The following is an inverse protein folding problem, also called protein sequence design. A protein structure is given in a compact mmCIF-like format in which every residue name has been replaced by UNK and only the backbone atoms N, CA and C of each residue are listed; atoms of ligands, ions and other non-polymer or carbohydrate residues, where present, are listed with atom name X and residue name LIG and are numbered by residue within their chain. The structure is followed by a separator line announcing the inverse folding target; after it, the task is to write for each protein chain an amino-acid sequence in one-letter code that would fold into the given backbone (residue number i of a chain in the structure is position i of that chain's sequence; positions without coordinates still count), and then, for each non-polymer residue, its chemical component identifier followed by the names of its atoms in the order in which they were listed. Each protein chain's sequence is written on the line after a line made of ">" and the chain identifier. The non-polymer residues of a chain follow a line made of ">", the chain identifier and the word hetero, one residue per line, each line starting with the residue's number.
data_IF_517114837301
#
_entry.id   IF_517114837301
#
_cell.length_a   1.000
_cell.length_b   1.000
_cell.length_c   1.000
_cell.angle_alpha   90.00
_cell.angle_beta   90.00
_cell.angle_gamma   90.00
#
_symmetry.space_group_name_H-M   'P 1'
#
loop_
_entity.id
_entity.type
_entity.pdbx_description
1 polymer ?
#
# COMPACT_ATOMS: atom_id res chain seq x y z
N UNK A 1 -4.56 -20.24 15.94
CA UNK A 1 -4.31 -18.32 16.07
C UNK A 1 -3.84 -18.30 14.58
N UNK A 2 -5.35 -17.78 13.81
CA UNK A 2 -4.77 -17.10 12.43
C UNK A 2 -3.56 -15.54 12.44
N UNK A 3 -2.76 -15.64 11.62
CA UNK A 3 -1.94 -14.76 11.85
C UNK A 3 -2.63 -13.79 10.78
N UNK A 4 -3.10 -12.54 11.27
CA UNK A 4 -3.79 -11.59 10.46
C UNK A 4 -3.00 -10.36 10.34
N UNK A 5 -2.56 -10.76 8.53
CA UNK A 5 -1.87 -9.31 8.54
C UNK A 5 -2.37 -8.12 7.92
N UNK A 6 -4.12 -8.36 7.98
CA UNK A 6 -4.73 -6.43 8.07
C UNK A 6 -4.42 -6.58 6.31
N UNK A 7 -4.68 -7.02 5.98
CA UNK A 7 -5.04 -6.85 3.99
C UNK A 7 -6.24 -6.51 3.39
N UNK A 8 -7.65 -6.39 4.66
CA UNK A 8 -8.59 -5.32 4.37
C UNK A 8 -9.69 -6.45 3.41
N UNK A 9 -9.39 -7.44 2.82
CA UNK A 9 -9.60 -7.98 2.15
C UNK A 9 -11.38 -8.74 2.61
N UNK A 10 -11.07 -9.01 3.72
CA UNK A 10 -12.23 -9.61 4.33
C UNK A 10 -13.27 -8.71 4.83
N UNK A 11 -12.56 -7.07 4.95
CA UNK A 11 -13.95 -6.43 5.16
C UNK A 11 -14.25 -5.32 3.64
N UNK A 12 -13.37 -6.05 2.39
CA UNK A 12 -13.88 -4.82 1.44
C UNK A 12 -14.93 -5.98 0.54
N UNK A 13 -15.00 -7.46 0.87
CA UNK A 13 -16.04 -8.17 0.05
C UNK A 13 -17.52 -8.29 1.18
N UNK A 14 -17.19 -8.51 2.37
CA UNK A 14 -18.53 -8.26 3.45
C UNK A 14 -19.79 -7.34 2.48
N UNK A 15 -20.83 -8.51 2.53
CA UNK A 15 -21.82 -7.43 1.97
C UNK A 15 -22.46 -6.36 3.09
N UNK A 16 -22.34 -6.43 3.96
CA UNK A 16 -23.05 -5.83 5.43
C UNK A 16 -22.44 -4.40 5.44
N UNK A 17 -20.79 -4.25 5.27
CA UNK A 17 -19.92 -3.65 5.66
C UNK A 17 -20.09 -3.33 7.33
N UNK A 18 -20.07 -4.79 7.98
CA UNK A 18 -19.99 -4.64 8.97
C UNK A 18 -18.84 -5.05 9.72
N UNK A 19 -17.68 -5.19 8.81
CA UNK A 19 -16.15 -5.42 9.38
C UNK A 19 -15.15 -4.31 9.06
N UNK A 20 -14.75 -3.03 9.78
CA UNK A 20 -13.86 -2.01 9.47
C UNK A 20 -12.60 -2.01 10.46
N UNK A 21 -12.07 -1.62 9.44
CA UNK A 21 -10.38 -2.02 9.63
C UNK A 21 -9.81 -0.77 10.86
N UNK A 22 -9.46 -1.27 11.71
CA UNK A 22 -9.32 -0.31 13.22
C UNK A 22 -7.76 -0.89 13.82
N UNK A 23 -7.16 0.29 14.15
CA UNK A 23 -5.79 -0.06 15.06
C UNK A 23 -5.88 -0.86 16.05
N UNK A 24 -5.14 -1.77 16.50
CA UNK A 24 -5.51 -2.57 17.56
C UNK A 24 -4.40 -2.39 18.61
N UNK A 25 -4.01 -2.10 19.53
CA UNK A 25 -3.45 -1.85 21.02
C UNK A 25 -1.96 -2.19 20.61
N UNK A 26 -1.60 -2.89 19.75
CA UNK A 26 0.14 -3.31 19.34
C UNK A 26 0.50 -2.21 17.88
N UNK A 27 -0.63 -1.24 17.51
CA UNK A 27 -0.97 -0.26 16.75
C UNK A 27 -0.53 -1.07 15.30
N UNK A 28 -1.32 -2.13 14.87
CA UNK A 28 -1.73 -2.32 13.41
C UNK A 28 -3.15 -2.60 12.89
N UNK A 29 -3.31 -2.01 11.91
CA UNK A 29 -4.94 -2.34 11.07
C UNK A 29 -5.07 -3.81 11.46
N UNK A 30 -6.13 -3.88 11.90
CA UNK A 30 -6.82 -5.23 12.53
C UNK A 30 -8.50 -5.13 11.53
N UNK A 31 -8.97 -6.50 11.51
CA UNK A 31 -10.48 -6.27 11.05
C UNK A 31 -11.28 -6.19 12.84
N UNK A 32 -12.45 -5.15 12.67
CA UNK A 32 -13.01 -5.43 14.25
C UNK A 32 -14.11 -5.70 13.37
N UNK A 33 -15.18 -6.34 13.52
CA UNK A 33 -16.73 -7.22 13.17
C UNK A 33 -17.51 -6.70 14.00
N UNK A 34 -18.85 -5.81 13.68
CA UNK A 34 -19.90 -6.22 14.44
C UNK A 34 -20.61 -7.19 14.44
N UNK A 35 -20.78 -7.89 15.13
CA UNK A 35 -21.61 -9.08 15.38
C UNK A 35 -23.27 -9.04 15.22
N UNK A 36 -23.77 -8.25 15.43
CA UNK A 36 -25.55 -7.71 15.79
C UNK A 36 -26.01 -7.50 14.28
N UNK A 37 -24.51 -7.13 13.06
CA UNK A 37 -25.01 -6.90 11.52
C UNK A 37 -24.55 -7.90 11.10
N UNK A 38 -23.55 -8.84 11.80
CA UNK A 38 -23.25 -10.00 10.69
C UNK A 38 -24.15 -11.20 10.00
N UNK A 39 -24.48 -11.71 9.02
CA UNK A 39 -25.54 -12.34 8.53
C UNK A 39 -24.36 -13.88 8.32
N UNK A 40 -23.45 -13.85 8.72
CA UNK A 40 -22.67 -15.28 8.78
C UNK A 40 -22.29 -16.15 7.66
N UNK A 41 -22.51 -15.01 6.44
CA UNK A 41 -22.22 -15.54 5.14
C UNK A 41 -21.08 -16.05 4.75
N UNK A 42 -19.69 -16.30 5.88
CA UNK A 42 -18.14 -16.61 5.93
C UNK A 42 -17.47 -16.07 4.32
N UNK A 43 -18.30 -15.24 3.62
CA UNK A 43 -17.32 -15.01 2.73
C UNK A 43 -15.83 -14.25 3.49
N UNK A 44 -15.47 -13.50 4.01
CA UNK A 44 -14.40 -13.27 4.66
C UNK A 44 -13.47 -13.76 5.29
N UNK A 45 -13.70 -15.05 5.95
CA UNK A 45 -12.95 -16.04 5.77
C UNK A 45 -12.42 -16.61 4.26
N UNK A 46 -13.73 -17.18 3.17
CA UNK A 46 -13.04 -17.58 1.70
C UNK A 46 -11.87 -16.35 0.86
N UNK A 47 -12.32 -15.37 1.32
CA UNK A 47 -11.00 -14.11 0.93
C UNK A 47 -9.59 -14.42 1.22
N UNK A 48 -9.72 -14.78 2.67
CA UNK A 48 -8.80 -14.17 3.52
C UNK A 48 -7.16 -14.97 3.11
N UNK A 49 -6.51 -14.45 2.77
CA UNK A 49 -5.20 -15.32 2.61
C UNK A 49 -3.91 -15.71 3.73
N UNK A 50 -4.71 -15.67 4.71
CA UNK A 50 -3.94 -16.65 6.07
C UNK A 50 -4.72 -17.95 5.67
N UNK A 51 -5.78 -17.57 5.58
CA UNK A 51 -6.67 -19.44 5.63
C UNK A 51 -6.11 -20.07 4.06
N UNK A 52 -6.38 -19.26 2.74
CA UNK A 52 -6.10 -20.04 1.65
C UNK A 52 -4.83 -19.37 1.43
N UNK A 53 -3.56 -19.85 1.52
CA UNK A 53 -2.25 -19.85 1.21
C UNK A 53 -2.34 -20.22 -0.53
N UNK A 54 -2.65 -19.56 -1.59
CA UNK A 54 -2.37 -20.18 -2.66
C UNK A 54 -1.23 -18.97 -3.16
N UNK A 55 0.06 -20.50 -3.72
CA UNK A 55 1.26 -19.70 -4.65
C UNK A 55 1.83 -19.90 -5.30
N UNK A 56 2.36 -19.94 -6.17
CA UNK A 56 3.53 -21.10 -7.29
C UNK A 56 4.89 -20.76 -6.72
N UNK A 57 5.67 -21.69 -6.83
CA UNK A 57 6.91 -21.83 -6.61
C UNK A 57 7.45 -20.92 -7.40
N UNK A 58 8.56 -19.96 -6.99
CA UNK A 58 9.76 -19.03 -7.91
C UNK A 58 10.19 -19.80 -9.05
N UNK A 59 10.83 -20.92 -8.46
CA UNK A 59 11.76 -22.09 -9.46
C UNK A 59 11.02 -22.72 -10.62
N UNK A 60 9.51 -22.45 -10.25
CA UNK A 60 8.81 -22.66 -11.71
C UNK A 60 8.62 -21.62 -12.25
N UNK A 61 8.84 -20.57 -12.39
CA UNK A 61 8.61 -19.27 -13.21
C UNK A 61 9.46 -18.92 -13.59
N UNK A 62 9.44 -17.94 -15.31
CA UNK A 62 10.90 -17.45 -15.78
C UNK A 62 10.82 -16.14 -15.30
N UNK A 63 12.25 -15.66 -14.45
CA UNK A 63 12.23 -14.52 -14.04
C UNK A 63 13.21 -13.58 -14.77
N UNK A 64 12.83 -12.44 -14.78
CA UNK A 64 13.60 -11.41 -15.42
C UNK A 64 13.94 -10.08 -14.41
N UNK A 65 15.03 -9.59 -15.01
CA UNK A 65 15.49 -8.36 -14.44
C UNK A 65 15.44 -7.40 -15.02
N UNK A 66 14.88 -6.23 -14.87
CA UNK A 66 14.88 -4.92 -15.84
C UNK A 66 14.89 -3.40 -15.09
N UNK A 67 15.50 -2.73 -15.42
CA UNK A 67 15.02 -1.28 -14.76
C UNK A 67 14.33 -0.09 -15.99
N UNK A 68 14.12 1.05 -15.55
CA UNK A 68 13.66 1.98 -16.97
C UNK A 68 15.22 2.44 -17.11
N UNK A 69 14.78 2.65 -18.51
CA UNK A 69 15.66 3.28 -19.20
C UNK A 69 16.15 4.62 -18.69
N UNK A 70 15.41 5.80 -18.73
CA UNK A 70 15.37 7.22 -18.12
C UNK A 70 15.82 6.92 -16.79
N UNK A 71 17.27 7.98 -16.29
CA UNK A 71 17.83 7.71 -15.29
C UNK A 71 16.86 8.64 -14.14
N UNK A 72 15.78 9.98 -14.89
CA UNK A 72 14.91 10.45 -13.63
C UNK A 72 14.36 9.21 -12.90
N UNK A 73 13.51 8.75 -13.92
CA UNK A 73 11.94 7.70 -13.35
C UNK A 73 13.00 6.73 -12.51
N UNK A 74 14.29 6.25 -12.36
CA UNK A 74 14.93 5.72 -11.39
C UNK A 74 15.43 6.54 -10.17
N UNK A 75 15.80 7.39 -10.38
CA UNK A 75 16.38 8.15 -8.97
C UNK A 75 15.07 8.56 -8.45
N UNK A 76 13.81 9.04 -9.27
CA UNK A 76 12.53 9.29 -8.51
C UNK A 76 12.08 7.86 -7.69
N UNK A 77 12.34 6.50 -7.97
CA UNK A 77 11.14 5.61 -7.68
C UNK A 77 12.17 4.65 -6.58
N UNK A 78 11.60 3.75 -5.80
CA UNK A 78 12.60 3.24 -4.88
C UNK A 78 13.53 2.04 -5.29
N UNK A 79 13.39 1.42 -6.51
CA UNK A 79 14.64 0.85 -7.26
C UNK A 79 14.48 0.83 -8.45
N UNK A 80 14.24 -0.40 -9.24
CA UNK A 80 14.62 0.37 -10.92
C UNK A 80 13.50 0.51 -12.10
N UNK A 81 12.21 1.04 -11.10
CA UNK A 81 10.97 2.40 -11.91
C UNK A 81 9.98 1.76 -12.21
N UNK A 82 9.80 0.32 -12.23
CA UNK A 82 9.18 -1.05 -13.18
C UNK A 82 7.76 -0.51 -12.70
N UNK A 83 7.48 -0.27 -11.50
CA UNK A 83 6.23 -0.06 -11.32
C UNK A 83 5.37 1.12 -11.67
N UNK A 84 6.54 2.28 -11.86
CA UNK A 84 5.90 3.54 -12.03
C UNK A 84 5.56 3.53 -14.34
N UNK A 85 6.51 2.55 -14.83
CA UNK A 85 6.39 2.15 -16.29
C UNK A 85 4.95 1.76 -16.92
N UNK A 86 4.88 0.44 -15.58
CA UNK A 86 3.55 -0.30 -15.44
C UNK A 86 2.53 0.64 -15.02
N UNK A 87 2.28 1.06 -14.29
CA UNK A 87 1.03 2.66 -14.07
C UNK A 87 1.61 3.42 -15.11
N UNK A 88 2.34 4.32 -15.16
CA UNK A 88 2.73 5.04 -16.71
C UNK A 88 1.71 4.11 -18.56
N UNK A 89 2.01 3.26 -18.39
CA UNK A 89 1.32 2.39 -19.38
C UNK A 89 0.06 2.15 -19.35
N UNK A 90 -0.57 2.16 -18.10
CA UNK A 90 -2.01 1.12 -18.01
C UNK A 90 -2.68 2.67 -18.03
N UNK A 91 -2.21 3.92 -17.88
CA UNK A 91 -3.22 5.28 -18.26
C UNK A 91 -3.38 5.27 -19.45
N UNK A 92 -2.16 4.88 -20.48
CA UNK A 92 -2.18 5.20 -21.89
C UNK A 92 -3.36 4.00 -22.75
N UNK A 93 -3.32 3.15 -21.85
CA UNK A 93 -4.25 2.11 -22.55
C UNK A 93 -5.82 2.48 -21.87
N UNK A 94 -6.20 3.24 -20.69
CA UNK A 94 -7.05 3.80 -20.45
C UNK A 94 -7.51 3.09 -18.84
N UNK A 95 -6.34 2.41 -18.24
CA UNK A 95 -6.95 1.51 -17.35
C UNK A 95 -6.82 2.27 -16.19
N UNK A 96 -7.50 2.11 -15.02
CA UNK A 96 -7.64 3.16 -13.66
C UNK A 96 -6.30 2.37 -12.75
N UNK A 97 -5.94 3.23 -12.04
CA UNK A 97 -4.76 2.73 -11.40
C UNK A 97 -5.08 2.69 -9.60
N UNK A 98 -5.12 1.87 -8.66
CA UNK A 98 -5.32 1.89 -7.59
C UNK A 98 -3.61 2.11 -6.89
N UNK A 99 -3.36 2.41 -6.49
CA UNK A 99 -1.44 2.17 -5.77
C UNK A 99 -1.69 3.07 -4.07
N UNK A 100 -0.54 3.04 -3.83
CA UNK A 100 -0.52 3.56 -1.91
C UNK A 100 0.14 4.96 -2.26
N UNK A 101 -0.36 5.93 -1.62
CA UNK A 101 -0.20 7.71 -0.87
C UNK A 101 -0.07 7.69 0.70
N UNK A 102 0.14 8.80 0.88
CA UNK A 102 1.10 9.39 1.72
C UNK A 102 -0.40 10.40 1.70
N UNK A 103 -0.98 10.64 2.99
CA UNK A 103 -1.81 11.37 3.22
C UNK A 103 -1.19 11.91 5.10
N UNK A 104 -0.70 13.09 4.28
CA UNK A 104 0.13 14.25 5.69
C UNK A 104 -0.64 14.71 6.86
N UNK A 105 -2.09 14.77 6.75
CA UNK A 105 -3.38 15.17 7.18
C UNK A 105 -3.08 14.47 8.80
N UNK A 106 -3.66 13.26 7.63
CA UNK A 106 -3.90 11.82 8.94
C UNK A 106 -2.82 10.91 8.98
N UNK A 107 -1.34 11.13 8.43
CA UNK A 107 -0.28 10.76 8.70
C UNK A 107 -0.43 8.87 8.63
N UNK A 108 -0.62 8.77 7.97
CA UNK A 108 -1.22 7.39 7.25
C UNK A 108 -0.47 7.19 5.79
N UNK A 109 -0.38 6.37 5.64
CA UNK A 109 -0.91 5.34 3.98
C UNK A 109 -1.86 5.25 3.14
N UNK A 110 -2.49 5.22 2.69
CA UNK A 110 -3.50 5.07 1.85
C UNK A 110 -3.71 4.85 0.20
N UNK A 111 -4.09 4.03 -0.03
CA UNK A 111 -4.37 3.45 -1.07
C UNK A 111 -5.46 4.36 -1.86
N UNK A 112 -5.23 4.64 -2.86
CA UNK A 112 -5.97 6.05 -3.94
C UNK A 112 -6.11 5.55 -5.00
N UNK A 113 -7.61 5.72 -5.84
CA UNK A 113 -7.21 5.41 -7.77
C UNK A 113 -6.94 6.75 -8.50
N UNK A 114 -6.74 5.96 -9.37
CA UNK A 114 -6.38 7.42 -10.39
C UNK A 114 -6.47 6.89 -11.66
N UNK A 115 -6.86 8.44 -13.11
CA UNK A 115 -7.22 7.56 -14.05
C UNK A 115 -6.56 8.42 -15.10
N UNK A 116 -5.75 9.54 -14.64
CA UNK A 116 -4.51 10.26 -15.01
C UNK A 116 -3.65 10.76 -14.50
N UNK A 117 -2.06 10.63 -15.62
CA UNK A 117 -0.74 11.27 -15.08
C UNK A 117 -0.31 12.03 -13.88
N UNK A 118 -1.32 13.08 -13.87
CA UNK A 118 -1.11 14.30 -13.19
C UNK A 118 -1.43 14.26 -11.62
N UNK A 119 -1.78 13.02 -10.97
CA UNK A 119 -2.19 12.69 -9.63
C UNK A 119 -1.33 11.25 -9.43
N UNK A 120 -0.63 10.70 -10.06
CA UNK A 120 -0.31 9.63 -10.15
C UNK A 120 1.38 9.36 -9.32
N UNK A 121 2.28 10.94 -9.68
CA UNK A 121 3.15 11.67 -8.86
C UNK A 121 3.09 11.36 -7.29
N UNK A 122 1.82 11.13 -6.87
CA UNK A 122 1.67 10.80 -5.44
C UNK A 122 1.90 9.12 -5.17
N UNK A 123 1.76 8.46 -5.79
CA UNK A 123 2.28 7.17 -5.63
C UNK A 123 3.75 6.77 -6.11
N UNK A 124 4.75 7.56 -6.47
CA UNK A 124 6.35 7.52 -6.35
C UNK A 124 6.67 6.92 -4.92
N UNK A 125 7.62 6.32 -4.58
CA UNK A 125 8.61 6.09 -3.72
C UNK A 125 7.21 4.65 -2.31
N UNK A 126 7.89 4.13 -1.94
CA UNK A 126 7.26 2.72 -0.82
C UNK A 126 6.65 3.85 0.34
N UNK A 127 5.87 3.49 0.68
CA UNK A 127 5.21 3.95 2.03
C UNK A 127 5.23 2.82 3.03
N UNK A 128 6.82 2.78 3.84
CA UNK A 128 6.90 1.82 4.81
C UNK A 128 5.91 1.88 6.14
N UNK A 129 4.49 1.58 5.56
CA UNK A 129 3.59 1.97 6.40
C UNK A 129 2.62 0.67 6.19
N UNK A 130 1.74 0.09 7.25
CA UNK A 130 0.33 -0.70 6.47
C UNK A 130 -0.62 0.77 5.85
N UNK A 131 -0.96 0.28 4.66
CA UNK A 131 -2.18 1.18 4.23
C UNK A 131 -3.55 0.64 4.66
N UNK A 132 -4.26 1.73 4.99
CA UNK A 132 -5.72 1.57 4.04
C UNK A 132 -5.79 1.27 2.94
N UNK A 133 -6.50 0.32 2.62
CA UNK A 133 -6.66 -0.09 1.35
C UNK A 133 -8.32 -0.25 0.77
N UNK A 134 -9.41 -0.47 1.73
CA UNK A 134 -10.58 -1.10 1.61
C UNK A 134 -11.24 0.32 0.64
N UNK A 135 -11.40 1.60 1.44
CA UNK A 135 -12.46 2.66 0.50
C UNK A 135 -12.06 2.25 -0.98
N UNK A 136 -10.54 2.27 -1.78
CA UNK A 136 -9.90 2.56 -2.92
C UNK A 136 -10.62 0.73 -3.19
N UNK A 137 -10.29 -0.08 -2.96
CA UNK A 137 -10.63 -1.42 -3.20
C UNK A 137 -12.24 -1.61 -3.22
N UNK A 138 -12.79 -1.12 -2.79
CA UNK A 138 -14.65 -1.03 -3.06
C UNK A 138 -14.84 -0.57 -4.47
N UNK A 139 -14.10 0.70 -4.11
CA UNK A 139 -14.63 2.12 -5.43
C UNK A 139 -13.94 1.03 -7.18
N UNK A 140 -12.81 0.49 -7.00
CA UNK A 140 -12.21 -0.39 -7.80
C UNK A 140 -13.43 -1.18 -8.11
N UNK A 141 -14.27 -2.05 -7.49
CA UNK A 141 -14.74 -2.87 -7.45
C UNK A 141 -16.51 -2.82 -7.91
N UNK A 142 -16.72 -1.15 -7.05
CA UNK A 142 -17.90 -0.30 -7.77
C UNK A 142 -17.61 -0.09 -9.67
N UNK A 143 -16.52 0.42 -9.97
CA UNK A 143 -15.82 0.96 -11.35
C UNK A 143 -16.54 -0.27 -12.36
N UNK A 144 -15.45 -1.32 -11.58
CA UNK A 144 -15.69 -2.36 -12.74
C UNK A 144 -16.99 -2.83 -12.85
N UNK A 145 -17.72 -3.14 -11.48
CA UNK A 145 -19.07 -3.80 -11.65
C UNK A 145 -20.25 -3.02 -12.67
N UNK A 146 -19.89 -1.73 -12.65
CA UNK A 146 -20.87 -0.69 -13.38
C UNK A 146 -20.04 -0.20 -14.64
N UNK A 147 -19.04 -0.65 -15.39
CA UNK A 147 -18.32 -0.54 -16.34
C UNK A 147 -17.94 -1.54 -16.87
N UNK A 148 -18.23 -2.26 -17.61
CA UNK A 148 -17.94 -3.64 -18.54
C UNK A 148 -16.35 -3.20 -19.48
N UNK A 149 -16.55 -1.96 -19.86
CA UNK A 149 -14.70 -1.88 -20.36
C UNK A 149 -13.93 -1.28 -19.45
N UNK A 150 -13.74 -0.98 -18.65
CA UNK A 150 -13.34 -0.70 -17.24
C UNK A 150 -12.23 -1.80 -16.84
N UNK A 151 -10.82 -1.33 -16.51
CA UNK A 151 -9.86 -2.03 -16.51
C UNK A 151 -9.39 -1.42 -15.29
N UNK A 152 -8.50 -2.19 -14.06
CA UNK A 152 -7.48 -1.28 -13.62
C UNK A 152 -6.11 -2.18 -13.48
N UNK A 153 -5.40 -1.69 -12.97
CA UNK A 153 -4.14 -1.90 -12.44
C UNK A 153 -3.61 -2.09 -10.92
N UNK A 154 -3.42 -2.46 -10.28
CA UNK A 154 -3.33 -2.23 -8.30
C UNK A 154 -2.21 -2.53 -7.98
N UNK A 155 -1.38 -1.73 -7.59
CA UNK A 155 -0.47 -1.30 -6.69
C UNK A 155 -0.67 -2.08 -5.10
N UNK A 156 0.10 -3.25 -4.11
CA UNK A 156 -0.45 -3.70 -3.09
C UNK A 156 1.17 -4.14 -2.87
N UNK A 157 0.88 -4.59 -1.06
CA UNK A 157 1.99 -5.53 -0.72
C UNK A 157 0.95 -7.25 -0.91
N UNK A 158 2.45 -8.05 -0.91
CA UNK A 158 1.30 -9.60 -1.36
C UNK A 158 -0.01 -9.65 -0.75
N UNK A 159 -0.05 -9.15 0.92
CA UNK A 159 -0.96 -9.88 1.23
C UNK A 159 -1.97 -9.10 1.10
N UNK A 160 -2.33 -7.63 0.35
CA UNK A 160 -3.13 -7.20 -0.03
C UNK A 160 -3.31 -7.15 -1.46
N UNK A 161 -2.24 -7.99 -2.10
CA UNK A 161 -3.14 -8.23 -3.40
C UNK A 161 -3.33 -9.78 -3.69
N UNK A 162 -2.41 -10.65 -2.56
CA UNK A 162 -3.78 -12.23 -2.68
C UNK A 162 -5.10 -11.74 -2.24
N UNK A 163 -5.40 -10.87 -1.03
CA UNK A 163 -6.31 -10.50 -0.44
C UNK A 163 -7.14 -9.65 -1.77
N UNK A 164 -7.12 -9.24 -2.58
CA UNK A 164 -8.11 -8.45 -3.61
C UNK A 164 -7.87 -9.52 -4.90
N UNK A 165 -7.14 -10.35 -4.88
CA UNK A 165 -7.27 -11.55 -5.86
C UNK A 165 -8.40 -12.38 -5.72
N UNK A 166 -8.51 -13.02 -4.79
CA UNK A 166 -9.65 -13.83 -3.82
C UNK A 166 -10.89 -13.02 -4.36
N UNK A 167 -11.10 -11.81 -4.08
CA UNK A 167 -12.33 -10.75 -3.75
C UNK A 167 -12.76 -10.70 -5.68
N UNK A 168 -11.90 -10.64 -6.17
CA UNK A 168 -11.97 -10.04 -7.42
C UNK A 168 -12.43 -12.30 -8.42
N UNK A 169 -11.85 -12.59 -8.18
CA UNK A 169 -12.07 -14.28 -8.46
C UNK A 169 -13.49 -14.05 -7.89
N UNK A 170 -13.65 -14.31 -6.64
CA UNK A 170 -15.14 -14.58 -6.25
C UNK A 170 -16.60 -13.38 -6.68
N UNK A 171 -15.73 -12.17 -7.57
CA UNK A 171 -17.23 -11.42 -7.79
C UNK A 171 -17.01 -11.52 -9.37
N UNK A 172 -16.13 -12.08 -10.16
CA UNK A 172 -16.02 -12.74 -11.41
C UNK A 172 -15.38 -11.40 -12.52
N UNK A 173 -14.64 -10.72 -11.44
CA UNK A 173 -13.95 -9.26 -12.20
C UNK A 173 -12.10 -9.54 -12.44
N UNK A 174 -11.87 -10.76 -12.10
CA UNK A 174 -10.45 -11.18 -11.80
C UNK A 174 -9.86 -10.72 -13.09
N UNK A 175 -10.31 -11.08 -14.43
CA UNK A 175 -9.71 -11.09 -15.56
C UNK A 175 -9.55 -9.42 -16.49
N UNK A 176 -10.18 -8.61 -15.74
CA UNK A 176 -10.30 -6.90 -15.64
C UNK A 176 -8.90 -6.42 -15.41
N UNK A 177 -8.58 -7.14 -14.51
CA UNK A 177 -7.37 -6.54 -13.68
C UNK A 177 -5.97 -6.87 -13.44
N UNK A 178 -4.99 -6.14 -13.80
CA UNK A 178 -3.36 -6.77 -13.45
C UNK A 178 -3.24 -6.27 -11.85
N UNK A 179 -2.53 -7.45 -11.29
CA UNK A 179 -2.23 -7.35 -10.08
C UNK A 179 -0.82 -7.17 -9.80
N UNK A 180 -0.24 -6.33 -9.09
CA UNK A 180 1.27 -6.19 -9.26
C UNK A 180 1.38 -6.08 -7.93
N UNK A 181 2.11 -6.71 -7.01
CA UNK A 181 3.10 -6.98 -5.72
C UNK A 181 4.83 -6.06 -5.69
N UNK A 182 5.03 -5.90 -3.96
CA UNK A 182 6.32 -5.89 -4.27
C UNK A 182 6.56 -6.87 -3.18
N UNK A 183 7.94 -6.85 -3.13
CA UNK A 183 8.81 -7.47 -1.68
C UNK A 183 8.37 -6.74 -0.76
N UNK A 184 7.87 -7.22 0.72
CA UNK A 184 7.24 -6.40 1.75
C UNK A 184 7.94 -7.69 2.60
N UNK A 185 9.11 -6.93 3.61
CA UNK A 185 9.06 -7.63 5.01
C UNK A 185 8.51 -6.96 5.98
N UNK A 186 7.15 -6.75 6.20
CA UNK A 186 6.57 -6.07 7.29
C UNK A 186 6.73 -4.86 6.98
N UNK A 187 5.97 -4.09 8.04
CA UNK A 187 5.98 -2.78 8.20
C UNK A 187 5.78 -2.36 9.75
N UNK A 188 6.23 -1.16 9.80
CA UNK A 188 6.22 -0.54 11.37
C UNK A 188 4.62 -0.60 11.94
N UNK A 189 4.28 -0.15 13.49
CA UNK A 189 3.36 0.06 13.77
C UNK A 189 2.86 1.43 13.43
N UNK A 190 1.86 1.99 13.69
CA UNK A 190 1.14 3.11 13.61
C UNK A 190 1.52 3.96 15.23
N UNK A 191 1.41 2.76 16.15
CA UNK A 191 2.24 3.63 17.53
C UNK A 191 3.67 3.82 17.26
N UNK A 192 4.50 3.54 16.91
CA UNK A 192 5.89 3.70 16.57
C UNK A 192 5.74 4.95 15.58
N UNK A 193 4.77 5.09 14.89
CA UNK A 193 4.80 6.27 14.12
C UNK A 193 4.28 7.04 14.55
N UNK A 194 3.76 7.15 15.64
CA UNK A 194 2.59 8.42 15.99
C UNK A 194 4.06 8.82 16.75
N UNK A 195 4.49 7.70 18.09
CA UNK A 195 5.80 8.43 18.51
C UNK A 195 6.39 9.08 17.97
N UNK A 196 6.84 8.61 16.61
CA UNK A 196 8.05 9.01 15.42
C UNK A 196 7.78 10.70 15.25
N UNK A 197 6.50 10.74 14.99
CA UNK A 197 5.94 12.30 14.52
C UNK A 197 5.90 13.35 15.50
N UNK A 198 5.71 12.55 17.22
CA UNK A 198 5.46 13.61 17.94
C UNK A 198 7.28 14.38 18.87
N UNK A 199 8.04 13.21 18.53
CA UNK A 199 9.33 13.55 18.97
C UNK A 199 9.83 14.29 17.50
N UNK A 200 9.42 14.42 15.79
CA UNK A 200 10.05 15.77 15.17
C UNK A 200 9.29 16.44 15.65
N UNK A 201 8.11 17.13 16.23
CA UNK A 201 7.52 17.93 16.20
C UNK A 201 8.35 18.25 17.85
N UNK A 202 8.22 17.48 19.26
CA UNK A 202 8.92 18.16 20.39
C UNK A 202 10.26 18.77 20.41
N UNK A 203 11.42 17.58 19.36
CA UNK A 203 12.76 17.66 19.50
C UNK A 203 13.15 17.91 18.24
N UNK A 204 12.58 18.05 16.87
CA UNK A 204 13.06 18.94 15.98
C UNK A 204 12.58 20.00 15.27
N UNK A 205 11.48 20.01 16.22
CA UNK A 205 10.64 21.79 15.72
C UNK A 205 10.30 21.50 14.53
N UNK A 206 9.39 20.26 14.05
CA UNK A 206 9.20 20.25 12.83
C UNK A 206 7.28 19.97 12.98
N UNK A 207 7.04 21.17 13.20
CA UNK A 207 5.78 21.53 13.44
C UNK A 207 4.71 21.40 12.48
N UNK A 208 3.67 20.89 12.81
CA UNK A 208 2.27 20.98 12.04
C UNK A 208 1.48 22.20 11.48
N UNK A 209 1.74 22.30 10.27
CA UNK A 209 1.55 23.28 9.08
C UNK A 209 2.92 23.91 8.39
N UNK A 210 3.92 23.03 8.02
CA UNK A 210 5.02 23.00 7.42
C UNK A 210 4.76 22.28 6.04
N UNK A 211 5.13 22.67 5.18
CA UNK A 211 4.57 21.95 4.23
C UNK A 211 6.08 20.43 4.07
N UNK A 212 5.84 19.10 4.97
CA UNK A 212 6.68 18.17 4.85
C UNK A 212 6.40 17.28 3.80
N UNK A 213 7.90 17.31 3.38
CA UNK A 213 8.18 16.25 2.39
C UNK A 213 8.72 14.74 2.98
N UNK A 214 7.93 13.67 2.81
CA UNK A 214 8.36 12.31 3.52
C UNK A 214 9.31 11.38 2.16
N UNK A 215 10.12 11.54 2.12
CA UNK A 215 11.23 10.17 1.37
C UNK A 215 11.31 9.04 2.36
N UNK A 216 10.74 8.03 2.53
CA UNK A 216 10.87 6.85 2.78
C UNK A 216 12.58 5.91 2.75
N UNK A 217 12.49 5.97 1.26
CA UNK A 217 13.57 5.51 1.02
C UNK A 217 14.32 6.67 -0.20
N UNK A 218 15.59 7.36 0.63
CA UNK A 218 16.66 8.32 0.25
C UNK A 218 17.50 7.41 0.06
N UNK A 219 17.58 7.64 -1.11
CA UNK A 219 19.28 6.78 -1.85
C UNK A 219 20.26 7.61 -2.07
N UNK A 220 20.02 8.80 -1.99
CA UNK A 220 21.01 9.72 -2.08
C UNK A 220 22.76 9.58 -1.18
N UNK A 221 22.25 8.93 -0.16
CA UNK A 221 23.76 8.58 0.63
C UNK A 221 24.26 7.12 0.36
N UNK A 222 23.30 5.96 -0.50
CA UNK A 222 23.87 4.80 -0.93
C UNK A 222 22.40 3.93 -1.27
N UNK A 223 22.53 3.22 -2.01
CA UNK A 223 22.09 2.34 -2.60
C UNK A 223 21.12 1.24 -2.05
N UNK A 224 22.56 0.58 -1.13
CA UNK A 224 22.32 -0.41 -0.03
C UNK A 224 21.90 0.18 1.54
N UNK A 225 22.29 1.17 1.61
CA UNK A 225 21.81 1.78 3.14
C UNK A 225 20.04 2.66 2.97
N UNK A 226 19.34 2.07 4.18
CA UNK A 226 17.79 2.53 3.87
C UNK A 226 18.10 3.72 4.80
N UNK A 227 17.83 5.04 4.16
CA UNK A 227 17.53 6.12 4.97
C UNK A 227 15.91 6.37 4.54
N UNK A 228 15.20 7.45 5.56
CA UNK A 228 13.83 8.18 5.43
C UNK A 228 14.38 9.46 5.53
N UNK A 229 14.37 10.63 4.99
CA UNK A 229 14.35 11.83 4.58
C UNK A 229 12.91 12.96 4.88
N UNK A 230 12.92 13.47 5.95
CA UNK A 230 12.15 14.17 6.08
C UNK A 230 12.48 15.85 5.72
N UNK A 231 11.96 16.28 4.44
CA UNK A 231 12.06 18.03 4.37
C UNK A 231 10.92 18.62 4.78
N UNK A 232 11.27 20.11 6.11
CA UNK A 232 10.48 20.88 5.89
C UNK A 232 10.75 22.32 4.96
N UNK A 233 9.71 23.03 4.37
CA UNK A 233 10.02 23.88 3.41
C UNK A 233 10.65 25.14 3.98
N UNK A 234 10.80 25.37 5.60
CA UNK A 234 11.26 26.06 6.69
C UNK A 234 12.72 25.61 6.99
N UNK A 235 13.49 25.67 5.78
CA UNK A 235 15.06 25.63 5.86
C UNK A 235 15.79 24.28 6.88
N UNK A 236 15.16 23.34 7.55
CA UNK A 236 15.38 22.32 8.13
C UNK A 236 15.40 21.25 7.80
N UNK A 237 16.04 20.32 7.43
CA UNK A 237 16.33 18.87 6.87
C UNK A 237 16.66 17.94 7.51
N UNK A 238 16.11 16.90 8.05
CA UNK A 238 16.37 15.97 9.28
C UNK A 238 16.25 14.45 7.98
N UNK A 239 17.48 13.73 8.26
CA UNK A 239 17.74 12.55 7.74
C UNK A 239 17.84 11.36 9.17
N UNK A 240 17.02 10.37 8.93
CA UNK A 240 16.80 9.40 10.18
C UNK A 240 17.53 7.98 9.00
N UNK A 241 18.79 7.11 10.38
CA UNK A 241 19.28 6.10 9.43
C UNK A 241 18.20 5.14 10.08
N UNK A 242 17.82 3.72 9.59
CA UNK A 242 16.61 2.86 10.31
C UNK A 242 17.67 2.67 11.90
N UNK A 243 16.44 2.51 12.86
CA UNK A 243 17.31 1.65 13.47
C UNK A 243 16.99 0.55 13.51
N UNK A 244 18.33 -0.07 13.14
CA UNK A 244 18.09 -1.99 12.95
C UNK A 244 18.24 -2.51 14.41
N UNK A 245 17.35 -2.38 15.09
CA UNK A 245 17.19 -3.83 15.73
C UNK A 245 17.21 -4.50 15.70
N UNK A 246 18.56 -5.32 15.37
CA UNK A 246 19.02 -7.03 16.02
C UNK A 246 18.62 -7.11 17.38
N UNK A 247 17.55 -7.04 17.60
CA UNK A 247 17.36 -8.32 18.77
C UNK A 247 17.72 -9.66 18.71
N UNK A 248 19.17 -9.91 19.18
CA UNK A 248 19.84 -10.96 19.11
C UNK A 248 18.90 -11.99 19.85
#
# INVERSE_FOLDING_TARGET
>A
MIKCSGCGACSVICPKNCIAMKVNEDGFYRPKKNADECIDCNLCDEVCPQIHADGTNLDDITMYSAFAIEKRIRTESSSGGIAWLLAERAVELGYGICGVTYNYKEKRAEHKNFFELDGMRALKGSKYLQSICEPAFQDVLKELQFNCNRRFIIFGTPCQIAGINHVLIKKELRKRVALVDIFCHGTPSYLLWQKYWKWLDLDKGMKEGKKMILTFRDKTYSWHKYFMHITSTSKNEWGGKRISGRSG
#
